data_IF_553441768157
#
_entry.id   IF_553441768157
#
_cell.length_a   1.000
_cell.length_b   1.000
_cell.length_c   1.000
_cell.angle_alpha   90.00
_cell.angle_beta   90.00
_cell.angle_gamma   90.00
#
_symmetry.space_group_name_H-M   'P 1'
#
loop_
_entity.id
_entity.type
_entity.pdbx_description
1 polymer ?
#
# COMPACT_ATOMS: atom_id res chain seq x y z
N UNK A 1 14.65 -6.56 24.61
CA UNK A 1 15.62 -6.12 24.15
C UNK A 1 14.74 -6.93 22.48
N UNK A 2 15.69 -6.29 21.50
CA UNK A 2 15.23 -6.75 19.76
C UNK A 2 16.60 -7.24 19.61
N UNK A 3 16.66 -8.48 18.52
CA UNK A 3 15.91 -9.40 18.49
C UNK A 3 14.98 -10.24 19.40
N UNK A 4 13.84 -10.56 19.32
CA UNK A 4 12.96 -11.13 20.25
C UNK A 4 12.41 -12.38 19.54
N UNK A 5 11.52 -13.30 20.24
CA UNK A 5 10.81 -14.09 19.01
C UNK A 5 9.65 -13.97 18.51
N UNK A 6 9.19 -12.88 18.90
CA UNK A 6 8.32 -12.41 18.18
C UNK A 6 8.33 -11.49 17.01
N UNK A 7 10.12 -10.94 17.28
CA UNK A 7 10.36 -9.70 16.64
C UNK A 7 11.74 -10.03 16.35
N UNK A 8 12.20 -10.96 15.37
CA UNK A 8 13.64 -11.06 15.00
C UNK A 8 13.58 -10.39 13.53
N UNK A 9 14.80 -10.54 12.95
CA UNK A 9 15.28 -10.42 11.55
C UNK A 9 14.40 -11.14 10.10
N UNK A 10 13.95 -11.88 10.62
CA UNK A 10 13.27 -13.14 9.81
C UNK A 10 11.76 -12.10 9.74
N UNK A 11 11.17 -12.19 10.51
CA UNK A 11 10.21 -10.78 10.66
C UNK A 11 10.08 -9.64 10.65
N UNK A 12 11.53 -8.98 10.46
CA UNK A 12 11.76 -7.76 10.04
C UNK A 12 11.51 -8.15 8.12
N UNK A 13 12.38 -8.73 7.66
CA UNK A 13 12.54 -8.88 5.98
C UNK A 13 10.93 -9.65 5.81
N UNK A 14 9.94 -10.42 6.40
CA UNK A 14 8.71 -10.41 6.05
C UNK A 14 7.90 -9.06 6.22
N UNK A 15 7.79 -8.60 6.45
CA UNK A 15 6.98 -7.54 6.93
C UNK A 15 7.48 -5.93 5.90
N UNK A 16 9.01 -6.30 5.95
CA UNK A 16 9.44 -5.34 4.74
C UNK A 16 9.34 -5.62 3.18
N UNK A 17 8.78 -7.20 2.77
CA UNK A 17 8.22 -7.54 1.85
C UNK A 17 6.38 -6.95 1.76
N UNK A 18 6.28 -6.73 2.69
CA UNK A 18 4.46 -6.28 2.73
C UNK A 18 4.85 -4.66 2.34
N UNK A 19 5.52 -3.80 3.45
CA UNK A 19 5.99 -2.52 2.80
C UNK A 19 6.17 -2.10 1.17
N UNK A 20 7.32 -3.16 0.84
CA UNK A 20 7.29 -2.97 -0.75
C UNK A 20 6.10 -3.56 -1.56
N UNK A 21 5.24 -4.49 -1.34
CA UNK A 21 4.00 -4.54 -1.88
C UNK A 21 3.17 -3.55 -1.83
N UNK A 22 2.67 -2.53 -0.55
CA UNK A 22 2.29 -1.77 -0.69
C UNK A 22 2.61 -0.33 -1.82
N UNK A 23 3.72 -0.01 -1.38
CA UNK A 23 4.22 0.73 -2.15
C UNK A 23 4.43 0.07 -4.28
N UNK A 24 4.43 -0.96 -4.26
CA UNK A 24 4.26 -1.20 -5.45
C UNK A 24 3.13 -0.94 -6.52
N UNK A 25 2.37 -1.41 -5.68
CA UNK A 25 0.20 -1.26 -5.89
C UNK A 25 0.35 0.82 -6.20
N UNK A 26 0.98 1.43 -5.94
CA UNK A 26 0.76 2.61 -5.70
C UNK A 26 1.53 2.70 -7.07
N UNK A 27 3.00 2.54 -7.20
CA UNK A 27 3.68 3.37 -8.73
C UNK A 27 3.05 2.77 -9.72
N UNK A 28 2.65 1.55 -9.83
CA UNK A 28 1.46 1.26 -11.12
C UNK A 28 0.58 1.66 -11.42
N UNK A 29 -0.13 2.73 -10.48
CA UNK A 29 -1.38 3.83 -10.62
C UNK A 29 -0.72 5.01 -11.17
N UNK A 30 0.78 5.30 -10.81
CA UNK A 30 1.12 6.78 -11.31
C UNK A 30 2.23 6.34 -12.29
N UNK A 31 2.31 5.22 -12.89
CA UNK A 31 3.36 5.04 -13.96
C UNK A 31 3.26 6.01 -14.97
N UNK A 32 4.17 6.01 -15.85
CA UNK A 32 4.98 6.55 -17.59
C UNK A 32 4.49 8.45 -17.20
N UNK A 33 4.17 9.09 -15.70
CA UNK A 33 4.05 10.46 -15.90
C UNK A 33 4.86 11.24 -14.58
N UNK A 34 5.02 10.42 -13.35
CA UNK A 34 5.94 11.10 -12.45
C UNK A 34 6.89 10.89 -12.48
N UNK A 35 7.39 12.09 -11.98
CA UNK A 35 8.80 12.53 -11.82
C UNK A 35 9.55 11.16 -10.85
N UNK A 36 10.98 10.79 -11.43
CA UNK A 36 11.52 9.91 -10.73
C UNK A 36 11.83 10.46 -9.00
N UNK A 37 12.08 11.89 -8.59
CA UNK A 37 13.00 12.19 -7.69
C UNK A 37 11.14 12.04 -6.87
N UNK A 38 10.08 12.30 -7.08
CA UNK A 38 8.78 12.57 -6.64
C UNK A 38 8.61 11.21 -6.18
N UNK A 39 8.66 10.48 -6.96
CA UNK A 39 8.74 8.68 -6.64
C UNK A 39 8.91 7.64 -5.51
N UNK A 40 10.40 8.80 -5.44
CA UNK A 40 12.01 8.20 -4.23
C UNK A 40 11.05 8.69 -3.27
N UNK A 41 10.59 9.93 -3.08
CA UNK A 41 10.49 10.76 -1.62
C UNK A 41 9.70 9.96 -1.26
N UNK A 42 8.36 10.02 -2.04
CA UNK A 42 6.54 9.35 -1.95
C UNK A 42 6.97 8.08 -1.18
N UNK A 43 7.74 7.15 -1.59
CA UNK A 43 8.23 5.52 -1.60
C UNK A 43 8.52 5.61 -0.46
N UNK A 44 9.67 6.57 -0.05
CA UNK A 44 10.13 7.03 1.63
C UNK A 44 9.13 7.04 2.58
N UNK A 45 8.18 8.18 2.09
CA UNK A 45 7.09 8.55 3.17
C UNK A 45 5.96 7.37 3.37
N UNK A 46 5.85 6.83 2.60
CA UNK A 46 4.70 5.59 2.20
C UNK A 46 5.37 4.57 3.09
N UNK A 47 6.36 3.53 2.50
CA UNK A 47 7.05 2.66 3.56
C UNK A 47 7.71 2.88 4.76
N UNK A 48 8.36 4.38 4.97
CA UNK A 48 8.80 4.87 6.40
C UNK A 48 8.17 5.54 7.50
N UNK A 49 6.94 6.00 7.28
CA UNK A 49 5.89 6.69 7.83
C UNK A 49 4.57 5.81 7.98
N UNK A 50 3.78 6.41 6.73
CA UNK A 50 2.21 5.60 6.43
C UNK A 50 2.12 4.10 6.65
N UNK A 51 2.45 3.37 5.82
CA UNK A 51 2.59 2.14 5.87
C UNK A 51 2.75 1.39 7.51
N UNK A 52 4.05 2.10 8.12
CA UNK A 52 4.22 1.45 9.61
C UNK A 52 2.89 1.85 10.84
N UNK A 53 2.95 3.24 10.26
CA UNK A 53 1.45 3.65 11.72
C UNK A 53 0.19 3.07 10.99
N UNK A 54 0.15 2.14 9.81
CA UNK A 54 -1.57 1.79 9.70
C UNK A 54 -1.26 0.51 9.76
N UNK A 55 0.31 -0.53 10.15
CA UNK A 55 0.11 -1.79 10.18
C UNK A 55 0.22 -1.86 11.35
N UNK A 56 1.15 -0.90 12.60
CA UNK A 56 0.98 -1.07 14.13
C UNK A 56 -0.58 -1.30 14.75
N UNK A 57 -1.77 -0.47 13.45
CA UNK A 57 -2.76 -0.34 14.47
C UNK A 57 -3.50 -1.87 14.32
N UNK A 58 -3.59 -2.39 13.24
CA UNK A 58 -4.14 -3.48 13.14
C UNK A 58 -3.06 -4.60 13.66
N UNK A 59 -1.63 -4.76 13.12
CA UNK A 59 -1.05 -6.05 13.54
C UNK A 59 -0.06 -6.06 14.72
N UNK A 60 0.10 -5.05 15.55
CA UNK A 60 0.71 -4.75 16.64
C UNK A 60 -0.26 -5.40 17.61
N UNK A 61 0.70 -5.92 18.37
CA UNK A 61 -0.05 -6.47 20.43
C UNK A 61 -1.05 -5.56 20.66
N UNK A 62 -0.76 -3.72 21.14
CA UNK A 62 -1.41 -3.14 21.18
C UNK A 62 -1.83 -1.66 20.09
N UNK A 63 -1.67 -2.59 18.96
CA UNK A 63 -2.77 -1.79 18.02
C UNK A 63 -3.79 -1.11 18.46
N UNK A 64 -4.31 -0.21 18.15
CA UNK A 64 -5.97 0.28 18.84
C UNK A 64 -6.96 -0.48 17.83
N UNK A 65 -7.13 -1.18 16.95
CA UNK A 65 -7.79 -1.76 16.30
C UNK A 65 -7.14 -3.46 16.18
N UNK A 66 -6.45 -3.94 16.63
CA UNK A 66 -5.95 -5.34 16.90
C UNK A 66 -7.23 -6.43 17.79
N UNK A 67 -7.79 -7.38 17.10
CA UNK A 67 -8.83 -7.73 17.87
C UNK A 67 -8.23 -8.84 18.97
N UNK A 68 -6.39 -8.95 19.04
CA UNK A 68 -6.27 -10.03 19.99
C UNK A 68 -5.57 -8.75 20.91
N UNK A 69 -5.71 -7.76 21.19
CA UNK A 69 -5.52 -6.73 22.18
C UNK A 69 -5.82 -7.43 23.66
N UNK A 70 -4.77 -7.02 24.68
CA UNK A 70 -4.54 -7.92 25.78
C UNK A 70 -5.72 -6.99 27.14
N UNK A 71 -6.05 -5.95 26.72
CA UNK A 71 -6.40 -4.55 27.71
C UNK A 71 -8.10 -4.92 27.58
N UNK A 72 -8.92 -5.98 26.58
CA UNK A 72 -10.23 -6.03 26.36
C UNK A 72 -10.72 -4.44 25.85
N UNK A 73 -9.89 -3.84 25.54
CA UNK A 73 -10.90 -2.22 24.70
C UNK A 73 -10.51 -2.55 23.17
N UNK A 74 -11.63 -3.32 22.74
CA UNK A 74 -11.49 -3.34 21.32
C UNK A 74 -12.50 -2.27 20.69
N UNK A 75 -11.90 -1.91 19.54
CA UNK A 75 -12.70 -1.05 18.43
C UNK A 75 -14.01 -1.92 18.33
N UNK A 76 -14.81 -1.33 18.24
CA UNK A 76 -16.32 -1.89 18.18
C UNK A 76 -16.49 -2.72 18.93
N UNK A 77 -16.18 -3.19 20.15
CA UNK A 77 -16.32 -4.86 20.83
C UNK A 77 -15.71 -5.46 20.09
N UNK A 78 -14.74 -6.02 18.96
CA UNK A 78 -14.25 -6.95 18.39
C UNK A 78 -12.80 -6.59 17.86
N UNK A 79 -12.23 -5.25 17.53
CA UNK A 79 -11.04 -5.22 16.73
C UNK A 79 -11.60 -5.42 15.34
N UNK A 80 -10.30 -5.15 14.28
CA UNK A 80 -10.75 -5.42 12.61
C UNK A 80 -9.85 -6.74 12.63
N UNK A 81 -9.97 -7.46 11.72
CA UNK A 81 -9.05 -8.94 11.49
C UNK A 81 -8.83 -8.73 10.08
N UNK A 82 -7.89 -8.12 10.03
CA UNK A 82 -6.96 -8.71 8.36
C UNK A 82 -5.74 -9.14 8.45
N UNK A 83 -5.62 -10.69 8.29
CA UNK A 83 -5.00 -11.54 7.93
C UNK A 83 -3.56 -11.32 7.24
N UNK A 84 -3.78 -10.84 6.15
CA UNK A 84 -2.73 -10.78 5.05
C UNK A 84 -2.51 -9.61 4.30
N UNK A 85 -3.21 -8.45 4.86
CA UNK A 85 -2.87 -6.80 4.41
C UNK A 85 -4.07 -6.59 3.12
N UNK A 86 -5.16 -6.97 3.37
CA UNK A 86 -6.22 -6.53 2.54
C UNK A 86 -6.48 -4.96 2.60
N UNK A 87 -6.97 -4.43 4.28
CA UNK A 87 -6.28 -3.42 4.47
C UNK A 87 -5.50 -2.07 4.62
N UNK A 88 -4.38 -3.26 5.40
CA UNK A 88 -2.82 -3.05 5.76
C UNK A 88 -1.62 -2.99 4.17
N UNK A 89 -2.10 -3.43 3.24
CA UNK A 89 -1.12 -3.18 2.08
C UNK A 89 -2.05 -2.30 0.81
N UNK A 90 -3.13 -3.70 0.79
CA UNK A 90 -4.39 -3.34 -0.53
C UNK A 90 -4.93 -1.88 -0.36
N UNK A 91 -5.79 -1.98 0.73
CA UNK A 91 -6.30 -0.22 1.03
C UNK A 91 -5.26 0.84 1.10
N UNK A 92 -4.58 0.36 1.71
CA UNK A 92 -3.31 1.67 2.01
C UNK A 92 -2.55 1.83 0.43
N UNK A 93 -1.80 1.15 -0.26
CA UNK A 93 -1.30 1.42 -1.60
C UNK A 93 -2.46 1.52 -2.79
N UNK A 94 -3.69 1.02 -2.76
CA UNK A 94 -5.19 1.93 -3.58
C UNK A 94 -5.56 2.94 -3.22
N UNK A 95 -5.49 3.55 -1.68
CA UNK A 95 -5.91 4.70 -1.40
C UNK A 95 -4.70 5.93 -1.82
N UNK A 96 -3.77 5.32 -1.46
CA UNK A 96 -2.62 6.43 -2.26
C UNK A 96 -2.19 6.84 -3.27
N UNK A 97 -2.63 5.14 -4.44
CA UNK A 97 -2.29 5.22 -5.76
C UNK A 97 -3.35 6.00 -6.65
N UNK A 98 -4.43 6.27 -5.60
CA UNK A 98 -5.90 6.94 -5.92
C UNK A 98 -5.51 8.11 -5.62
N UNK A 99 -5.17 8.72 -4.75
CA UNK A 99 -5.13 9.97 -4.62
C UNK A 99 -3.26 10.38 -5.46
N UNK A 100 -2.54 9.54 -5.39
CA UNK A 100 -1.04 9.87 -6.64
C UNK A 100 -2.07 10.16 -8.06
N UNK A 101 -3.13 8.91 -8.68
CA UNK A 101 -3.58 9.31 -10.04
C UNK A 101 -4.23 10.66 -10.16
N UNK A 102 -4.76 11.12 -9.10
CA UNK A 102 -5.73 12.17 -9.22
C UNK A 102 -4.52 13.30 -9.02
N UNK A 103 -3.52 13.99 -8.48
CA UNK A 103 -2.86 14.42 -8.38
C UNK A 103 -1.95 14.61 -9.74
N UNK A 104 -1.22 13.57 -10.17
CA UNK A 104 -0.55 13.70 -11.17
C UNK A 104 -1.77 13.95 -12.62
N UNK A 105 -2.60 13.57 -12.50
CA UNK A 105 -3.51 14.14 -13.72
C UNK A 105 -3.49 12.49 -14.59
N UNK A 106 -4.55 13.13 -15.66
CA UNK A 106 -4.49 11.97 -16.87
C UNK A 106 -3.19 11.28 -17.43
N UNK A 107 -2.88 10.28 -17.57
CA UNK A 107 -1.80 10.25 -18.78
C UNK A 107 -2.31 10.52 -20.44
N UNK A 108 -1.86 11.34 -20.84
CA UNK A 108 -1.94 11.84 -22.37
C UNK A 108 -2.70 10.87 -23.37
N UNK A 109 -3.63 11.39 -24.32
CA UNK A 109 -4.51 10.43 -24.72
C UNK A 109 -5.26 9.29 -23.84
N UNK A 110 -5.45 9.79 -22.45
CA UNK A 110 -6.46 9.16 -21.93
C UNK A 110 -7.56 9.40 -21.95
N UNK A 111 -8.11 10.68 -22.31
CA UNK A 111 -9.63 11.27 -22.73
C UNK A 111 -9.45 11.86 -24.01
N UNK A 112 -10.43 12.17 -24.61
CA UNK A 112 -10.62 12.88 -26.12
C UNK A 112 -10.72 14.25 -26.00
N UNK A 113 -10.99 15.15 -26.68
CA UNK A 113 -11.44 16.40 -26.44
C UNK A 113 -12.57 16.64 -26.27
N UNK A 114 -13.38 15.72 -26.03
CA UNK A 114 -14.83 15.65 -25.40
C UNK A 114 -14.76 15.24 -24.28
N UNK A 115 -13.71 14.69 -23.34
CA UNK A 115 -13.50 14.23 -21.95
C UNK A 115 -14.50 12.95 -22.04
N UNK A 116 -14.29 11.92 -23.40
CA UNK A 116 -14.45 10.04 -23.10
C UNK A 116 -13.18 10.17 -23.22
N UNK A 117 -13.73 8.79 -22.00
CA UNK A 117 -12.39 7.94 -21.95
C UNK A 117 -11.86 7.12 -23.20
N UNK A 118 -10.49 6.88 -23.39
CA UNK A 118 -9.76 6.14 -24.56
C UNK A 118 -9.52 4.96 -23.77
N UNK A 119 -9.41 3.64 -24.37
CA UNK A 119 -8.93 2.30 -23.84
C UNK A 119 -7.17 2.73 -24.62
N UNK A 120 -6.54 2.65 -23.28
CA UNK A 120 -4.93 2.23 -23.42
C UNK A 120 -4.82 1.03 -23.48
N UNK A 121 -3.97 0.44 -24.77
CA UNK A 121 -4.13 -1.36 -24.90
C UNK A 121 -2.84 -1.50 -24.19
N UNK A 122 -2.78 -2.86 -23.19
CA UNK A 122 -1.99 -3.31 -22.46
C UNK A 122 -0.75 -3.37 -24.07
N UNK A 123 0.70 -3.39 -23.60
CA UNK A 123 1.47 -3.35 -24.15
C UNK A 123 2.47 -4.65 -24.73
N UNK A 124 1.91 -5.86 -23.29
CA UNK A 124 2.03 -7.41 -23.56
C UNK A 124 0.84 -7.90 -22.76
N UNK A 125 0.52 -9.09 -23.40
CA UNK A 125 -0.41 -10.02 -22.72
C UNK A 125 0.24 -10.99 -22.23
N UNK A 126 1.48 -11.46 -22.67
CA UNK A 126 2.77 -12.29 -21.41
C UNK A 126 2.97 -11.85 -20.35
N UNK A 127 3.34 -11.04 -20.71
CA UNK A 127 4.04 -10.30 -19.25
C UNK A 127 3.25 -10.00 -18.04
N UNK A 128 1.79 -9.83 -18.41
CA UNK A 128 0.44 -9.43 -18.15
C UNK A 128 0.20 -11.13 -17.15
N UNK A 129 0.44 -11.98 -17.97
CA UNK A 129 0.10 -13.59 -17.45
C UNK A 129 1.34 -14.10 -16.31
N UNK A 130 2.34 -13.46 -16.83
CA UNK A 130 3.59 -14.15 -15.91
C UNK A 130 3.50 -13.00 -14.61
N UNK A 131 3.28 -11.42 -14.58
CA UNK A 131 3.15 -10.84 -13.63
C UNK A 131 2.19 -11.67 -12.47
#
# INVERSE_FOLDING_TARGET
>A
DFPSPQADYSFFLYQWAFAIAAAGITSGSIAERTQFVAYLIYSTFLTGFVYPVVSHWLWSGDGWANPAKSDNNLLFGSGAIDFAGSGVVHMVGGIAGLWGALIEGPRIGRFDHNGRSVALRGHSASLVVLG
#
